data_IF_355846156649
#
_entry.id   IF_355846156649
#
_cell.length_a   1.000
_cell.length_b   1.000
_cell.length_c   1.000
_cell.angle_alpha   90.00
_cell.angle_beta   90.00
_cell.angle_gamma   90.00
#
_symmetry.space_group_name_H-M   'P 1'
#
loop_
_entity.id
_entity.type
_entity.pdbx_description
1 polymer ?
#
# COMPACT_ATOMS: atom_id res chain seq x y z
N UNK A 1 -28.07 20.77 -28.33
CA UNK A 1 -27.55 20.79 -26.85
C UNK A 1 -29.02 19.95 -25.85
N UNK A 2 -28.77 18.61 -25.77
CA UNK A 2 -29.56 17.97 -24.66
C UNK A 2 -29.30 16.23 -24.57
N UNK A 3 -27.89 16.02 -24.87
CA UNK A 3 -27.64 14.82 -24.66
C UNK A 3 -26.27 14.43 -23.44
N UNK A 4 -26.77 15.44 -22.86
CA UNK A 4 -25.64 14.58 -21.52
C UNK A 4 -26.05 14.73 -19.96
N UNK A 5 -27.04 14.82 -19.48
CA UNK A 5 -27.84 15.11 -18.05
C UNK A 5 -28.07 14.02 -17.65
N UNK A 6 -27.25 12.89 -17.94
CA UNK A 6 -27.66 11.48 -16.74
C UNK A 6 -26.09 10.66 -16.19
N UNK A 7 -24.81 11.88 -16.65
CA UNK A 7 -23.34 10.83 -16.02
C UNK A 7 -22.55 12.31 -15.75
N UNK A 8 -22.94 13.28 -15.44
CA UNK A 8 -22.27 14.71 -16.02
C UNK A 8 -21.20 15.27 -14.83
N UNK A 9 -20.19 15.27 -15.42
CA UNK A 9 -19.47 16.18 -14.01
C UNK A 9 -19.41 17.60 -14.23
N UNK A 10 -19.88 18.29 -13.46
CA UNK A 10 -20.26 19.62 -13.80
C UNK A 10 -19.37 20.39 -13.52
N UNK A 11 -18.35 21.11 -14.07
CA UNK A 11 -17.21 22.49 -13.75
C UNK A 11 -17.72 23.86 -13.15
N UNK A 12 -18.35 23.96 -11.78
CA UNK A 12 -18.61 25.15 -11.48
C UNK A 12 -17.34 25.45 -10.60
N UNK A 13 -16.96 26.78 -10.98
CA UNK A 13 -15.73 27.23 -10.90
C UNK A 13 -14.32 26.74 -10.44
N UNK A 14 -14.22 25.98 -11.22
CA UNK A 14 -12.76 25.13 -11.25
C UNK A 14 -12.74 24.01 -10.28
N UNK A 15 -14.00 23.67 -10.01
CA UNK A 15 -14.13 22.03 -9.10
C UNK A 15 -14.95 21.14 -9.91
N UNK A 16 -14.38 20.36 -10.77
CA UNK A 16 -15.44 19.24 -11.44
C UNK A 16 -15.96 18.60 -9.68
N UNK A 17 -17.49 18.64 -10.00
CA UNK A 17 -17.95 17.73 -9.60
C UNK A 17 -19.76 17.14 -10.20
N UNK A 18 -18.46 15.85 -9.60
CA UNK A 18 -19.03 14.38 -10.86
C UNK A 18 -19.88 13.93 -9.39
N UNK A 19 -21.30 13.29 -9.70
CA UNK A 19 -21.57 12.25 -9.34
C UNK A 19 -21.37 11.07 -8.46
N UNK A 20 -21.53 10.97 -7.81
CA UNK A 20 -21.57 10.29 -6.61
C UNK A 20 -20.56 8.85 -7.25
N UNK A 21 -21.45 8.17 -8.52
CA UNK A 21 -20.51 7.16 -8.84
C UNK A 21 -18.88 7.82 -9.69
N UNK A 22 -18.35 8.14 -9.88
CA UNK A 22 -17.25 9.08 -10.01
C UNK A 22 -16.67 9.10 -8.92
N UNK A 23 -16.54 8.97 -7.69
CA UNK A 23 -16.02 9.16 -6.73
C UNK A 23 -15.75 8.09 -5.47
N UNK A 24 -14.76 7.99 -4.79
CA UNK A 24 -14.26 6.60 -4.41
C UNK A 24 -13.53 7.37 -3.06
N UNK A 25 -14.79 7.26 -1.86
CA UNK A 25 -14.29 7.59 -0.68
C UNK A 25 -13.85 9.07 -1.03
N UNK A 26 -14.64 10.31 -1.57
CA UNK A 26 -14.26 11.61 -1.67
C UNK A 26 -13.30 12.16 -2.91
N UNK A 27 -12.34 11.43 -3.42
CA UNK A 27 -11.82 11.66 -4.77
C UNK A 27 -12.16 11.56 -5.75
N UNK A 28 -12.36 12.71 -6.67
CA UNK A 28 -12.87 11.95 -8.63
C UNK A 28 -12.27 11.10 -8.71
N UNK A 29 -12.32 9.68 -9.18
CA UNK A 29 -11.80 9.01 -10.25
C UNK A 29 -11.61 9.56 -11.60
N UNK A 30 -10.62 10.37 -12.15
CA UNK A 30 -10.37 10.72 -12.86
C UNK A 30 -9.35 9.54 -13.65
N UNK A 31 -8.23 9.07 -13.47
CA UNK A 31 -7.47 8.03 -13.62
C UNK A 31 -7.27 6.88 -12.61
N UNK A 32 -7.03 5.62 -12.92
CA UNK A 32 -7.20 4.32 -11.85
C UNK A 32 -6.05 4.50 -10.84
N UNK A 33 -5.16 5.69 -10.84
CA UNK A 33 -4.66 5.90 -9.96
C UNK A 33 -5.02 6.36 -8.80
N UNK A 34 -6.07 7.00 -8.36
CA UNK A 34 -6.56 7.44 -7.53
C UNK A 34 -7.24 6.23 -6.59
N UNK A 35 -7.82 5.06 -7.29
CA UNK A 35 -8.31 4.08 -6.80
C UNK A 35 -7.01 3.61 -5.80
N UNK A 36 -5.51 3.72 -6.31
CA UNK A 36 -4.48 2.83 -6.05
C UNK A 36 -3.94 3.73 -4.99
N UNK A 37 -3.99 5.36 -4.86
CA UNK A 37 -3.95 6.09 -3.74
C UNK A 37 -4.59 6.15 -2.50
N UNK A 38 -5.85 5.68 -3.08
CA UNK A 38 -7.02 5.18 -1.40
C UNK A 38 -6.44 3.71 -1.01
N UNK A 39 -6.52 3.12 -1.18
CA UNK A 39 -5.72 1.40 -0.83
C UNK A 39 -4.58 2.01 -0.40
N UNK A 40 -3.82 2.38 -0.71
CA UNK A 40 -1.76 2.24 -0.54
C UNK A 40 -1.77 2.63 0.52
N UNK A 41 -2.34 3.55 1.72
CA UNK A 41 -2.19 3.78 2.82
C UNK A 41 -2.99 2.54 4.18
N UNK A 42 -3.53 1.99 3.27
CA UNK A 42 -4.23 0.79 4.45
C UNK A 42 -3.57 -0.47 3.88
N UNK A 43 -2.96 -0.38 3.09
CA UNK A 43 -2.06 -1.65 2.73
C UNK A 43 -1.03 -1.61 3.52
N UNK A 44 -0.30 -0.24 3.11
CA UNK A 44 0.71 0.10 4.31
C UNK A 44 0.86 -0.09 5.75
N UNK A 45 -0.51 0.68 6.14
CA UNK A 45 -0.93 0.26 7.64
C UNK A 45 -1.08 -1.26 8.56
N UNK A 46 -1.45 -2.40 7.46
CA UNK A 46 -1.30 -3.67 7.27
C UNK A 46 -0.14 -4.38 7.28
N UNK A 47 0.67 -3.58 6.85
CA UNK A 47 1.52 -4.47 6.14
C UNK A 47 2.95 -4.23 7.78
N UNK A 48 2.59 -3.10 8.33
CA UNK A 48 3.53 -2.86 9.40
C UNK A 48 3.03 -3.39 10.41
N UNK A 49 1.90 -3.68 10.89
CA UNK A 49 1.06 -4.94 11.67
C UNK A 49 1.55 -6.18 11.35
N UNK A 50 1.79 -6.15 10.03
CA UNK A 50 2.08 -7.79 9.97
C UNK A 50 3.50 -8.16 10.17
N UNK A 51 4.32 -7.80 9.94
CA UNK A 51 5.53 -7.50 10.10
C UNK A 51 6.16 -7.49 11.60
N UNK A 52 5.05 -6.72 12.29
CA UNK A 52 5.51 -6.59 13.86
C UNK A 52 5.05 -8.27 14.38
N UNK A 53 3.79 -9.36 14.03
CA UNK A 53 3.49 -10.43 14.73
C UNK A 53 4.93 -11.10 14.06
N UNK A 54 5.12 -10.97 12.48
CA UNK A 54 6.48 -12.21 12.43
C UNK A 54 7.53 -11.55 12.88
N UNK A 55 8.18 -10.58 13.38
CA UNK A 55 8.84 -10.43 14.11
C UNK A 55 8.98 -10.91 15.89
N UNK A 56 8.04 -11.05 16.30
CA UNK A 56 7.45 -11.08 17.31
C UNK A 56 7.67 -12.93 17.53
N UNK A 57 6.96 -13.87 16.46
CA UNK A 57 6.72 -15.17 16.77
C UNK A 57 8.36 -15.54 16.27
N UNK A 58 9.45 -14.67 15.07
CA UNK A 58 10.38 -15.02 14.72
C UNK A 58 11.51 -15.25 15.52
N UNK A 59 11.05 -13.95 16.50
CA UNK A 59 12.58 -13.86 18.15
C UNK A 59 11.71 -14.78 18.85
N UNK A 60 10.35 -15.02 19.26
CA UNK A 60 10.37 -16.30 20.35
C UNK A 60 10.51 -17.69 19.52
N UNK A 61 10.52 -18.24 18.70
CA UNK A 61 11.19 -19.33 18.24
C UNK A 61 12.48 -18.96 17.63
N UNK A 62 13.15 -18.50 18.42
CA UNK A 62 14.70 -18.38 18.38
C UNK A 62 15.35 -18.43 19.41
N UNK A 63 14.03 -18.20 20.38
CA UNK A 63 14.63 -17.85 22.54
C UNK A 63 14.55 -19.34 22.79
N UNK A 64 13.34 -19.83 22.50
CA UNK A 64 12.55 -21.05 22.56
C UNK A 64 13.84 -22.19 22.32
N UNK A 65 14.31 -21.97 21.07
CA UNK A 65 15.22 -22.76 20.56
C UNK A 65 15.51 -23.98 21.41
N UNK A 66 16.15 -23.61 22.66
CA UNK A 66 16.94 -24.42 23.77
C UNK A 66 18.07 -24.79 23.30
N UNK A 67 18.86 -24.71 22.32
CA UNK A 67 20.07 -25.13 21.13
C UNK A 67 19.33 -26.41 20.46
N UNK A 68 18.20 -26.84 20.20
CA UNK A 68 18.32 -27.80 19.38
C UNK A 68 18.08 -27.12 17.97
N UNK A 69 18.86 -28.13 17.19
CA UNK A 69 19.47 -27.36 15.91
C UNK A 69 18.58 -27.85 14.83
N UNK A 70 17.14 -28.68 15.28
CA UNK A 70 16.08 -28.46 14.12
C UNK A 70 15.29 -27.16 14.38
N UNK A 71 14.86 -26.80 15.62
CA UNK A 71 14.65 -26.00 15.78
C UNK A 71 15.05 -24.09 15.87
N UNK A 72 16.30 -24.50 15.67
CA UNK A 72 16.98 -23.02 15.19
C UNK A 72 17.04 -22.84 13.71
N UNK A 73 17.07 -24.01 12.90
CA UNK A 73 17.24 -24.14 11.57
C UNK A 73 15.80 -23.19 11.25
N UNK A 74 14.72 -23.90 12.17
CA UNK A 74 13.43 -23.78 11.61
C UNK A 74 13.40 -21.91 11.74
N UNK A 75 13.61 -21.46 12.86
CA UNK A 75 13.41 -19.92 12.95
C UNK A 75 14.83 -19.08 12.81
N UNK A 76 15.61 -19.52 12.01
CA UNK A 76 16.31 -18.74 11.50
C UNK A 76 15.56 -18.55 9.75
N UNK A 77 14.94 -19.44 9.45
CA UNK A 77 14.25 -19.63 8.07
C UNK A 77 12.50 -18.67 8.14
N UNK A 78 12.11 -18.21 9.50
CA UNK A 78 11.14 -17.44 9.61
C UNK A 78 11.53 -16.70 9.86
N UNK A 79 13.01 -16.07 10.25
CA UNK A 79 13.42 -14.43 10.23
C UNK A 79 13.75 -13.99 9.27
N UNK A 80 14.51 -15.58 8.24
CA UNK A 80 14.76 -14.60 7.13
C UNK A 80 13.83 -14.57 6.09
N UNK A 81 12.38 -15.40 6.33
CA UNK A 81 11.23 -14.64 5.15
C UNK A 81 10.58 -13.51 6.17
N UNK A 82 10.88 -13.09 7.44
CA UNK A 82 10.68 -11.77 7.92
C UNK A 82 11.46 -10.43 7.32
N UNK A 83 12.50 -10.91 7.10
CA UNK A 83 13.52 -9.96 6.68
C UNK A 83 13.48 -9.57 5.43
N UNK A 84 13.13 -10.69 4.17
CA UNK A 84 12.52 -10.51 3.29
C UNK A 84 11.77 -9.36 2.97
N UNK A 85 10.46 -9.67 3.63
CA UNK A 85 8.72 -9.34 3.82
C UNK A 85 9.60 -7.76 4.55
N UNK A 86 10.57 -6.91 4.71
CA UNK A 86 10.72 -5.96 5.16
C UNK A 86 11.73 -5.22 3.98
N UNK A 87 12.72 -6.10 3.19
CA UNK A 87 13.38 -5.69 2.52
C UNK A 87 11.99 -5.40 1.17
N UNK A 88 11.61 -6.22 0.65
CA UNK A 88 10.41 -6.05 -0.45
C UNK A 88 9.60 -5.10 -0.18
N UNK A 89 8.87 -4.65 0.99
CA UNK A 89 8.44 -3.08 1.07
C UNK A 89 9.19 -2.38 1.14
N UNK A 90 10.38 -2.30 1.17
CA UNK A 90 11.44 -0.86 1.08
C UNK A 90 11.58 -0.81 -0.47
N UNK A 91 12.03 -1.91 -1.06
CA UNK A 91 12.30 -1.84 -2.68
C UNK A 91 11.02 -1.44 -3.31
N UNK A 92 9.54 -2.02 -2.85
CA UNK A 92 8.54 -1.86 -3.31
C UNK A 92 7.74 0.20 -3.38
N UNK A 93 8.56 0.81 -2.10
CA UNK A 93 8.50 1.90 -1.68
C UNK A 93 9.07 2.78 -3.28
N UNK A 94 10.44 2.18 -3.29
CA UNK A 94 11.32 3.02 -3.90
C UNK A 94 10.93 2.79 -5.35
N UNK A 95 10.08 1.52 -6.12
CA UNK A 95 9.94 1.21 -7.12
C UNK A 95 8.91 2.37 -7.38
N UNK A 96 7.86 2.68 -6.51
CA UNK A 96 6.68 3.47 -6.85
C UNK A 96 7.24 4.94 -6.62
N UNK A 97 8.45 5.17 -6.25
CA UNK A 97 8.85 6.72 -5.53
C UNK A 97 9.64 6.85 -7.29
N UNK A 98 10.28 6.42 -7.59
CA UNK A 98 11.20 6.61 -8.73
C UNK A 98 10.39 6.29 -10.07
N UNK A 99 9.09 5.59 -10.33
CA UNK A 99 8.09 5.54 -11.36
C UNK A 99 7.49 6.83 -11.40
N UNK A 100 6.99 7.62 -9.83
CA UNK A 100 6.07 8.85 -9.96
C UNK A 100 6.86 10.07 -9.79
N UNK A 101 8.44 9.92 -9.86
CA UNK A 101 9.30 10.86 -10.33
C UNK A 101 9.31 10.69 -11.93
N UNK A 102 9.33 9.87 -12.81
CA UNK A 102 9.76 9.88 -14.12
C UNK A 102 8.17 10.26 -14.80
N UNK A 103 7.19 9.90 -13.69
CA UNK A 103 5.69 10.14 -14.43
C UNK A 103 5.20 11.69 -14.24
N UNK A 104 6.33 12.11 -13.34
CA UNK A 104 5.60 14.00 -13.00
C UNK A 104 4.54 14.06 -11.97
N UNK A 105 4.19 12.95 -11.65
CA UNK A 105 2.87 13.11 -10.67
C UNK A 105 3.68 13.07 -9.08
N UNK A 106 3.75 14.98 -9.19
CA UNK A 106 4.04 15.50 -7.45
C UNK A 106 3.09 14.60 -6.41
N UNK A 107 3.86 14.11 -5.76
CA UNK A 107 3.63 13.16 -4.92
C UNK A 107 2.76 13.29 -4.14
N UNK A 108 1.25 13.18 -3.88
CA UNK A 108 0.19 13.70 -3.24
C UNK A 108 0.04 11.68 -2.47
N UNK A 109 0.54 11.37 -2.27
CA UNK A 109 0.90 9.81 -1.18
C UNK A 109 0.57 9.80 -0.04
N UNK A 110 0.52 11.15 0.37
CA UNK A 110 0.49 11.97 1.68
C UNK A 110 -0.07 12.98 1.92
#
# INVERSE_FOLDING_TARGET
MIGVLLAQCVTVSGQQICGPAKQFNGTAIQTPADVVNQVMPFAYGLSLVILLFVFIWGGFDLILSRGAPEKIKTAKAKITSGIIGVILLAVAYLIVQVASRIFGLGTEIF
#
